data_IF_206823287673
#
_entry.id   IF_206823287673
#
_cell.length_a   1.000
_cell.length_b   1.000
_cell.length_c   1.000
_cell.angle_alpha   90.00
_cell.angle_beta   90.00
_cell.angle_gamma   90.00
#
_symmetry.space_group_name_H-M   'P 1'
#
loop_
_entity.id
_entity.type
_entity.pdbx_description
1 polymer ?
#
# COMPACT_ATOMS: atom_id res chain seq x y z
N UNK A 1 -15.82 -0.24 -2.73
CA UNK A 1 -15.19 -1.45 -3.87
C UNK A 1 -14.73 -2.78 -3.26
N UNK A 2 -13.53 -2.40 -3.06
CA UNK A 2 -12.70 -3.42 -2.59
C UNK A 2 -13.00 -3.90 -1.11
N UNK A 3 -14.20 -3.83 -0.30
CA UNK A 3 -14.55 -3.97 1.03
C UNK A 3 -15.47 -5.54 0.07
N UNK A 4 -16.52 -5.25 -1.12
CA UNK A 4 -17.20 -6.21 -1.42
C UNK A 4 -16.11 -7.38 -2.20
N UNK A 5 -14.85 -7.09 -3.13
CA UNK A 5 -14.11 -8.11 -3.52
C UNK A 5 -13.57 -8.45 -2.27
N UNK A 6 -13.32 -7.78 -1.37
CA UNK A 6 -12.65 -8.74 0.04
C UNK A 6 -13.40 -9.76 0.60
N UNK A 7 -14.43 -9.75 0.36
CA UNK A 7 -15.57 -10.77 1.06
C UNK A 7 -15.73 -12.12 -0.31
N UNK A 8 -15.30 -11.68 -1.19
CA UNK A 8 -15.26 -12.32 -2.42
C UNK A 8 -13.91 -13.49 -2.02
N UNK A 9 -12.62 -13.06 -2.17
CA UNK A 9 -11.37 -12.93 -1.79
C UNK A 9 -11.61 -13.95 -0.16
N UNK A 10 -11.81 -13.65 0.94
CA UNK A 10 -11.93 -13.90 1.99
C UNK A 10 -11.90 -15.42 1.95
N UNK A 11 -12.60 -16.70 1.46
CA UNK A 11 -11.92 -17.81 1.91
C UNK A 11 -10.86 -18.33 1.36
N UNK A 12 -10.14 -17.39 0.16
CA UNK A 12 -8.96 -18.16 -0.53
C UNK A 12 -7.64 -17.10 0.66
N UNK A 13 -7.86 -15.98 1.26
CA UNK A 13 -7.27 -15.52 2.05
C UNK A 13 -7.18 -16.58 3.37
N UNK A 14 -8.09 -16.81 3.96
CA UNK A 14 -8.54 -17.88 4.93
C UNK A 14 -7.58 -18.89 5.03
N UNK A 15 -7.88 -19.56 3.63
CA UNK A 15 -6.83 -20.93 3.34
C UNK A 15 -5.36 -20.39 3.12
N UNK A 16 -5.03 -19.56 2.78
CA UNK A 16 -3.64 -19.16 2.57
C UNK A 16 -3.32 -18.62 3.93
N UNK A 17 -3.68 -18.17 4.82
CA UNK A 17 -3.20 -17.54 6.36
C UNK A 17 -3.59 -19.33 6.86
N UNK A 18 -4.53 -20.41 7.21
CA UNK A 18 -3.95 -21.68 7.49
C UNK A 18 -2.94 -22.04 6.92
N UNK A 19 -2.40 -22.13 6.25
CA UNK A 19 -1.22 -22.86 5.36
C UNK A 19 0.37 -22.26 5.58
N UNK A 20 0.16 -20.39 5.84
CA UNK A 20 1.02 -19.97 6.54
C UNK A 20 1.15 -20.25 8.18
N UNK A 21 0.07 -20.60 8.57
CA UNK A 21 -0.02 -20.47 10.07
C UNK A 21 0.80 -21.95 10.34
N UNK A 22 0.30 -23.14 9.43
CA UNK A 22 0.85 -24.27 9.47
C UNK A 22 2.41 -24.76 9.25
N UNK A 23 3.21 -23.59 8.60
CA UNK A 23 4.13 -23.47 8.49
C UNK A 23 5.14 -22.51 9.33
N UNK A 24 4.52 -22.47 10.89
CA UNK A 24 4.60 -21.41 11.57
C UNK A 24 5.31 -19.78 11.44
N UNK A 25 5.09 -19.47 10.50
CA UNK A 25 4.93 -18.05 10.30
C UNK A 25 4.01 -17.14 11.01
N UNK A 26 4.25 -16.36 11.69
CA UNK A 26 3.84 -15.17 12.64
C UNK A 26 3.42 -14.30 11.76
N UNK A 27 2.54 -12.97 12.20
CA UNK A 27 1.92 -12.39 11.01
C UNK A 27 2.78 -11.42 11.50
N UNK A 28 3.16 -10.79 12.21
CA UNK A 28 4.65 -10.11 12.42
C UNK A 28 5.83 -10.24 11.51
N UNK A 29 6.14 -11.53 11.10
CA UNK A 29 6.66 -12.10 10.09
C UNK A 29 6.55 -12.23 8.89
N UNK A 30 5.71 -11.89 8.33
CA UNK A 30 4.77 -11.43 7.26
C UNK A 30 4.83 -10.59 6.74
N UNK A 31 4.08 -9.37 7.81
CA UNK A 31 4.42 -8.10 7.62
C UNK A 31 6.46 -7.75 7.36
N UNK A 32 7.06 -8.28 7.90
CA UNK A 32 8.46 -8.18 7.77
C UNK A 32 8.75 -8.66 6.40
N UNK A 33 8.17 -9.82 5.67
CA UNK A 33 8.75 -10.41 4.81
C UNK A 33 7.90 -9.31 3.39
N UNK A 34 6.53 -8.69 3.88
CA UNK A 34 6.22 -8.02 2.60
C UNK A 34 6.60 -6.80 2.84
N UNK A 35 7.18 -5.96 3.70
CA UNK A 35 8.25 -5.17 4.09
C UNK A 35 9.28 -5.37 2.81
N UNK A 36 10.23 -6.13 3.30
CA UNK A 36 11.48 -6.07 2.52
C UNK A 36 10.90 -6.92 0.86
N UNK A 37 10.39 -7.11 0.43
CA UNK A 37 10.28 -7.94 -0.98
C UNK A 37 9.33 -6.06 -1.02
N UNK A 38 8.75 -5.38 -0.83
CA UNK A 38 8.45 -4.10 -1.09
C UNK A 38 9.81 -3.14 -1.07
N UNK A 39 11.06 -3.11 -0.17
CA UNK A 39 11.92 -2.52 -0.60
C UNK A 39 12.79 -2.93 -1.94
N UNK A 40 12.96 -4.45 -2.18
CA UNK A 40 13.18 -5.14 -2.68
C UNK A 40 12.51 -4.13 -4.38
N UNK A 41 11.27 -4.24 -4.37
CA UNK A 41 10.46 -3.53 -5.00
C UNK A 41 10.90 -1.82 -5.95
N UNK A 42 11.16 -1.24 -4.91
CA UNK A 42 11.51 0.06 -4.59
C UNK A 42 13.06 -0.16 -5.44
N UNK A 43 13.91 -0.71 -5.06
CA UNK A 43 15.17 -1.02 -5.63
C UNK A 43 15.00 -0.99 -7.19
N UNK A 44 14.03 -1.56 -7.66
CA UNK A 44 13.81 -2.29 -8.96
C UNK A 44 13.40 -0.85 -9.76
N UNK A 45 12.28 -0.20 -8.81
CA UNK A 45 12.03 0.95 -9.48
C UNK A 45 12.93 1.87 -9.35
N UNK A 46 13.70 2.05 -8.46
CA UNK A 46 15.02 3.16 -8.85
C UNK A 46 16.16 2.52 -9.81
N UNK A 47 16.38 1.40 -10.17
CA UNK A 47 17.55 0.84 -11.31
C UNK A 47 16.86 1.35 -13.10
N UNK A 48 15.73 1.49 -12.64
CA UNK A 48 15.04 2.55 -14.21
C UNK A 48 16.10 3.26 -15.02
N UNK A 49 16.50 4.40 -13.99
CA UNK A 49 17.26 5.26 -14.28
C UNK A 49 18.02 4.57 -14.58
N UNK A 50 18.81 3.68 -14.83
CA UNK A 50 20.04 3.60 -14.98
C UNK A 50 20.79 3.30 -16.36
N UNK A 51 19.26 2.54 -17.09
CA UNK A 51 19.44 1.97 -18.37
C UNK A 51 19.84 0.97 -18.87
N UNK A 52 20.11 0.41 -17.42
CA UNK A 52 21.18 -0.78 -17.75
C UNK A 52 20.58 -1.89 -19.36
N UNK A 53 19.39 -2.28 -19.44
CA UNK A 53 19.12 -2.59 -20.79
C UNK A 53 17.94 -2.49 -20.96
N UNK A 54 17.71 -2.11 -22.45
CA UNK A 54 16.01 -1.45 -23.40
C UNK A 54 14.89 -2.82 -23.65
N UNK A 55 15.59 -3.70 -22.68
CA UNK A 55 14.52 -5.20 -23.08
C UNK A 55 13.62 -5.10 -21.66
N UNK A 56 14.27 -4.78 -20.37
CA UNK A 56 13.74 -4.85 -19.45
C UNK A 56 13.07 -3.99 -19.02
N UNK A 57 11.61 -4.31 -19.07
CA UNK A 57 10.77 -3.38 -18.27
C UNK A 57 10.83 -3.10 -16.86
N UNK A 58 11.92 -2.49 -16.39
CA UNK A 58 11.90 -2.21 -14.68
C UNK A 58 10.72 -1.99 -14.06
N UNK A 59 10.09 -0.86 -14.69
CA UNK A 59 8.64 -0.53 -14.23
C UNK A 59 7.83 -1.84 -13.87
N UNK A 60 7.65 -2.28 -14.86
CA UNK A 60 6.55 -3.70 -14.95
C UNK A 60 7.51 -4.80 -13.74
N UNK A 61 8.50 -5.02 -13.74
CA UNK A 61 9.10 -5.94 -12.86
C UNK A 61 8.58 -6.05 -11.62
N UNK A 62 9.59 -4.30 -11.12
CA UNK A 62 8.99 -4.14 -9.87
C UNK A 62 8.00 -3.75 -9.49
N UNK A 63 6.30 -3.23 -10.38
CA UNK A 63 5.32 -3.24 -9.67
C UNK A 63 4.93 -5.32 -9.76
N UNK A 64 5.21 -6.13 -10.58
CA UNK A 64 4.93 -7.57 -9.69
C UNK A 64 5.34 -7.95 -8.44
N UNK A 65 6.64 -7.66 -8.25
CA UNK A 65 7.29 -7.30 -6.63
C UNK A 65 6.35 -6.83 -6.14
N UNK A 66 6.26 -5.60 -6.06
CA UNK A 66 5.24 -4.66 -5.22
C UNK A 66 3.72 -5.08 -5.39
N UNK A 67 2.83 -6.27 -6.08
CA UNK A 67 1.51 -6.78 -5.69
C UNK A 67 2.32 -8.10 -5.24
N UNK A 68 3.28 -8.44 -5.13
CA UNK A 68 3.78 -9.83 -4.38
C UNK A 68 4.15 -9.23 -2.86
N UNK A 69 4.73 -8.11 -2.12
CA UNK A 69 4.23 -7.64 -1.46
C UNK A 69 3.05 -7.33 -0.58
N UNK A 70 2.25 -6.67 -1.36
CA UNK A 70 1.14 -6.24 -1.16
C UNK A 70 0.39 -7.40 -0.82
N UNK A 71 0.74 -8.73 -1.08
CA UNK A 71 -0.12 -10.33 -1.02
C UNK A 71 0.11 -10.48 0.49
N UNK A 72 1.49 -10.76 0.46
CA UNK A 72 2.21 -10.62 2.47
C UNK A 72 1.43 -10.06 3.41
N UNK A 73 1.45 -8.70 3.07
CA UNK A 73 0.59 -7.59 3.63
C UNK A 73 -0.90 -7.19 4.03
N UNK A 74 -1.58 -8.23 3.09
CA UNK A 74 -2.80 -9.04 3.24
C UNK A 74 -2.90 -10.17 3.90
N UNK A 75 -1.91 -11.00 4.00
CA UNK A 75 -2.26 -12.25 4.74
C UNK A 75 -1.92 -12.31 6.30
N UNK A 76 -0.84 -11.57 6.50
CA UNK A 76 -0.60 -11.50 7.91
C UNK A 76 -2.04 -11.33 8.64
N UNK A 77 -2.72 -9.98 8.30
CA UNK A 77 -4.08 -9.75 8.84
C UNK A 77 -4.98 -11.32 9.14
N UNK A 78 -4.84 -11.72 8.10
CA UNK A 78 -5.73 -13.17 8.06
C UNK A 78 -4.87 -14.21 8.93
N UNK A 79 -3.36 -14.31 9.23
CA UNK A 79 -3.09 -15.34 10.33
C UNK A 79 -3.67 -14.68 11.34
N UNK A 80 -3.04 -13.46 11.61
CA UNK A 80 -3.44 -12.69 13.03
C UNK A 80 -4.62 -13.05 13.32
N UNK A 81 -6.05 -12.62 12.49
CA UNK A 81 -7.37 -13.46 12.34
C UNK A 81 -7.58 -14.95 13.15
N UNK A 82 -7.08 -16.00 12.11
CA UNK A 82 -7.27 -17.74 12.36
C UNK A 82 -6.17 -17.81 13.87
N UNK A 83 -5.02 -17.25 14.02
CA UNK A 83 -4.31 -17.89 15.22
C UNK A 83 -4.76 -17.28 16.48
N UNK A 84 -5.87 -16.11 16.35
CA UNK A 84 -6.10 -15.24 17.38
C UNK A 84 -5.04 -14.63 18.17
N UNK A 85 -3.88 -14.08 17.58
CA UNK A 85 -2.64 -13.09 17.84
C UNK A 85 -2.65 -12.40 17.90
N UNK A 86 -3.58 -11.04 17.49
CA UNK A 86 -3.59 -9.86 17.10
C UNK A 86 -3.64 -9.22 18.78
N UNK A 87 -2.00 -8.52 18.26
CA UNK A 87 -1.67 -7.49 19.46
C UNK A 87 -1.89 -5.76 19.15
N UNK A 88 -2.27 -4.91 19.65
CA UNK A 88 -1.61 -3.60 19.81
C UNK A 88 -0.37 -3.17 19.59
N UNK A 89 0.40 -4.58 19.96
CA UNK A 89 1.80 -4.04 18.93
C UNK A 89 2.18 -4.11 17.83
N UNK A 90 1.55 -5.45 17.39
CA UNK A 90 1.57 -5.93 15.90
C UNK A 90 1.03 -4.59 15.33
N UNK A 91 -0.55 -4.33 15.62
CA UNK A 91 -1.25 -3.71 14.80
C UNK A 91 -0.10 -1.80 14.89
N UNK A 92 0.36 -1.77 15.81
CA UNK A 92 1.49 -0.40 15.33
C UNK A 92 2.71 -0.70 14.72
N UNK A 93 3.02 -1.74 14.81
CA UNK A 93 4.38 -1.95 13.72
C UNK A 93 4.10 -2.09 12.30
N UNK A 94 2.58 -3.10 11.79
CA UNK A 94 1.75 -2.94 10.89
C UNK A 94 1.91 -1.86 10.14
N UNK A 95 0.80 -0.64 10.71
CA UNK A 95 0.41 0.45 10.65
C UNK A 95 2.06 1.36 10.24
N UNK A 96 2.75 1.50 10.76
CA UNK A 96 4.12 1.94 10.90
C UNK A 96 4.92 1.72 9.40
N UNK A 97 4.94 0.27 9.55
CA UNK A 97 5.59 -0.44 8.23
C UNK A 97 5.05 -0.03 6.94
N UNK A 98 3.57 -0.35 6.93
CA UNK A 98 2.74 0.49 5.79
C UNK A 98 3.31 1.75 5.21
N UNK A 99 3.06 2.62 5.93
CA UNK A 99 3.31 3.83 6.30
C UNK A 99 5.38 4.48 5.16
N UNK A 100 5.87 3.67 6.11
CA UNK A 100 7.41 3.47 6.09
C UNK A 100 7.58 2.63 3.80
N UNK A 101 6.71 1.52 4.11
CA UNK A 101 6.77 0.85 2.80
C UNK A 101 6.23 1.59 1.90
N UNK A 102 5.27 2.45 1.92
CA UNK A 102 4.44 3.51 0.80
C UNK A 102 5.74 4.71 0.59
N UNK A 103 6.06 5.45 1.71
CA UNK A 103 7.40 6.02 1.28
C UNK A 103 8.39 6.01 0.45
N UNK A 104 8.84 4.71 0.90
CA UNK A 104 9.89 3.93 -0.07
C UNK A 104 9.32 3.50 -1.66
N UNK A 105 8.32 3.40 -1.91
CA UNK A 105 7.72 3.15 -3.13
C UNK A 105 8.18 4.51 -4.12
N UNK A 106 7.20 5.27 -3.43
CA UNK A 106 7.81 6.52 -4.50
C UNK A 106 9.04 7.11 -4.33
N UNK A 107 9.91 7.17 -3.73
CA UNK A 107 11.39 6.58 -3.42
C UNK A 107 12.05 6.67 -4.68
N UNK A 108 11.67 5.14 -4.98
CA UNK A 108 12.08 4.27 -5.92
C UNK A 108 11.37 4.42 -7.51
N UNK A 109 10.47 5.31 -7.10
CA UNK A 109 9.80 5.54 -8.31
C UNK A 109 10.09 6.95 -8.77
N UNK A 110 10.62 8.04 -7.76
CA UNK A 110 11.47 8.88 -8.04
C UNK A 110 12.59 8.75 -8.61
N UNK A 111 13.51 8.52 -8.08
CA UNK A 111 14.73 7.76 -8.37
C UNK A 111 14.81 7.08 -9.91
N UNK A 112 13.97 6.02 -10.11
CA UNK A 112 13.71 5.62 -11.41
C UNK A 112 13.32 6.58 -12.85
N UNK A 113 13.29 7.87 -12.10
CA UNK A 113 12.92 8.76 -13.21
C UNK A 113 11.39 8.06 -13.70
N UNK A 114 10.57 7.11 -12.99
CA UNK A 114 9.74 6.65 -13.73
C UNK A 114 8.34 7.79 -13.93
N UNK A 115 8.44 8.94 -12.98
CA UNK A 115 7.51 9.99 -12.47
C UNK A 115 8.25 10.90 -11.90
N UNK A 116 7.60 12.44 -12.13
CA UNK A 116 8.27 13.57 -11.50
C UNK A 116 8.23 13.31 -9.81
N UNK A 117 9.75 14.16 -9.84
CA UNK A 117 9.87 13.91 -8.50
C UNK A 117 8.76 14.59 -7.51
N UNK A 118 8.68 16.06 -7.89
CA UNK A 118 7.77 16.72 -7.38
C UNK A 118 5.92 15.86 -7.13
N UNK A 119 5.95 15.36 -8.17
CA UNK A 119 4.63 14.43 -7.87
C UNK A 119 4.74 13.55 -6.66
N UNK A 120 5.98 12.64 -6.78
CA UNK A 120 6.02 11.82 -5.87
C UNK A 120 6.18 12.01 -4.60
N UNK A 121 6.84 13.34 -4.11
CA UNK A 121 6.67 14.17 -2.84
C UNK A 121 5.62 14.33 -2.31
N UNK A 122 4.50 14.97 -3.21
CA UNK A 122 3.18 14.95 -3.23
C UNK A 122 2.56 13.95 -2.81
N UNK A 123 2.17 13.06 -3.43
CA UNK A 123 1.96 11.49 -3.21
C UNK A 123 2.27 11.38 -2.06
N UNK A 124 3.23 10.92 -1.28
CA UNK A 124 3.96 10.94 -0.17
C UNK A 124 3.21 11.27 1.03
N UNK A 125 3.43 12.89 0.79
CA UNK A 125 2.69 13.87 1.68
C UNK A 125 1.27 13.38 2.05
N UNK A 126 0.26 13.58 0.83
CA UNK A 126 -0.96 13.35 1.03
C UNK A 126 -1.46 12.14 1.37
N UNK A 127 -0.26 11.23 1.11
CA UNK A 127 -0.88 9.73 1.73
C UNK A 127 -0.96 9.58 3.12
N UNK A 128 0.14 10.17 3.26
CA UNK A 128 0.74 10.30 5.08
C UNK A 128 -0.72 11.15 5.61
N UNK A 129 -0.83 12.14 5.00
CA UNK A 129 -1.97 12.98 5.79
C UNK A 129 -3.46 11.87 5.69
N UNK A 130 -3.88 11.37 4.63
CA UNK A 130 -5.00 10.35 4.86
C UNK A 130 -4.84 9.30 6.24
N UNK A 131 -3.67 9.13 6.31
CA UNK A 131 -3.66 8.44 7.66
C UNK A 131 -3.41 9.15 8.75
N UNK A 132 -2.88 10.75 9.17
CA UNK A 132 -2.61 10.80 9.73
C UNK A 132 -4.18 11.91 10.03
N UNK A 133 -5.23 12.22 9.36
CA UNK A 133 -6.73 12.68 9.42
C UNK A 133 -7.31 11.46 10.13
N UNK A 134 -7.39 10.19 9.30
CA UNK A 134 -7.74 9.01 10.35
C UNK A 134 -7.36 8.91 11.68
N UNK A 135 -5.84 8.55 11.77
CA UNK A 135 -5.80 8.34 13.27
C UNK A 135 -5.59 10.10 14.14
N UNK A 136 -6.04 10.42 13.58
CA UNK A 136 -6.49 12.23 14.80
C UNK A 136 -7.71 11.88 14.99
N UNK A 137 -9.03 12.19 13.77
CA UNK A 137 -10.59 11.42 14.22
C UNK A 137 -10.27 10.02 15.21
N UNK A 138 -9.56 9.14 14.92
CA UNK A 138 -9.64 8.04 16.03
C UNK A 138 -9.66 8.75 17.43
N UNK A 139 -8.42 9.59 17.48
CA UNK A 139 -8.15 10.04 19.09
C UNK A 139 -9.12 10.70 19.44
N UNK A 140 -10.22 11.47 18.76
CA UNK A 140 -11.33 11.96 19.08
C UNK A 140 -12.53 11.27 19.41
N UNK A 141 -12.50 9.99 19.58
CA UNK A 141 -13.68 8.79 19.47
C UNK A 141 -14.13 9.05 18.50
N UNK A 142 -14.02 9.05 17.03
CA UNK A 142 -14.77 9.30 16.05
C UNK A 142 -13.95 8.03 15.19
N UNK A 143 -14.75 6.94 14.66
CA UNK A 143 -14.86 5.72 13.64
C UNK A 143 -14.95 5.94 12.70
N UNK A 144 -13.63 6.20 11.67
CA UNK A 144 -13.42 6.89 9.79
C UNK A 144 -13.05 5.27 9.26
N UNK A 145 -13.28 4.22 9.41
CA UNK A 145 -13.26 2.80 9.41
C UNK A 145 -13.90 2.75 7.66
N UNK A 146 -13.83 1.95 6.59
CA UNK A 146 -14.23 2.51 5.98
C UNK A 146 -15.22 3.15 5.21
N UNK A 147 -14.27 4.63 5.75
CA UNK A 147 -14.56 5.82 5.02
C UNK A 147 -13.89 6.72 4.06
N UNK A 148 -14.50 6.97 2.87
CA UNK A 148 -14.08 7.27 1.97
C UNK A 148 -13.31 5.93 0.56
N UNK A 149 -12.86 6.55 -0.36
CA UNK A 149 -12.21 5.36 -1.34
C UNK A 149 -10.85 6.35 -1.75
N UNK A 150 -9.73 5.48 -1.90
CA UNK A 150 -8.55 5.41 -1.48
C UNK A 150 -7.74 4.54 -0.52
N UNK A 151 -7.52 3.95 0.45
CA UNK A 151 -7.09 3.31 1.27
C UNK A 151 -5.87 2.71 0.47
N UNK A 152 -4.82 2.45 0.93
CA UNK A 152 -3.56 1.71 1.12
C UNK A 152 -3.64 0.85 -0.63
N UNK A 153 -4.18 -0.28 0.13
CA UNK A 153 -4.59 -1.26 -0.53
C UNK A 153 -4.75 -1.01 -2.29
N UNK A 154 -5.79 0.14 -2.02
CA UNK A 154 -6.19 0.50 -3.36
C UNK A 154 -5.08 1.59 -4.05
N UNK A 155 -4.48 2.44 -3.65
CA UNK A 155 -3.33 2.90 -3.57
C UNK A 155 -2.22 2.34 -4.44
N UNK A 156 -2.35 0.77 -3.82
CA UNK A 156 -1.08 0.12 -4.27
C UNK A 156 -1.22 -0.44 -5.50
N UNK A 157 -2.45 -1.02 -5.39
CA UNK A 157 -2.81 -1.63 -6.32
C UNK A 157 -3.12 -0.94 -7.69
N UNK A 158 -3.49 0.50 -7.55
CA UNK A 158 -3.34 1.39 -8.73
C UNK A 158 -1.73 1.44 -9.63
N UNK A 159 -0.79 1.89 -8.28
CA UNK A 159 0.47 1.98 -8.72
C UNK A 159 1.14 0.38 -9.64
N UNK A 160 0.64 -0.33 -9.29
CA UNK A 160 1.17 -1.87 -9.93
C UNK A 160 0.52 -2.10 -11.06
N UNK A 161 -0.45 -1.82 -10.93
CA UNK A 161 -1.58 -2.19 -12.39
C UNK A 161 -0.81 -0.89 -13.73
N UNK A 162 -0.79 0.20 -12.71
CA UNK A 162 -0.32 1.20 -14.14
C UNK A 162 1.39 1.25 -14.67
N UNK A 163 2.02 0.45 -13.47
CA UNK A 163 3.43 -0.15 -13.69
C UNK A 163 3.44 -1.00 -14.39
N UNK A 164 2.43 -1.53 -14.59
CA UNK A 164 2.29 -3.09 -15.52
C UNK A 164 1.68 -2.55 -16.94
N UNK A 165 1.33 -1.34 -17.26
CA UNK A 165 0.67 -1.04 -18.85
C UNK A 165 1.95 -1.21 -19.43
N UNK A 166 2.34 -0.84 -20.71
CA UNK A 166 3.01 -0.60 -21.48
C UNK A 166 2.98 0.32 -22.69
N UNK A 167 2.62 1.57 -21.62
CA UNK A 167 2.84 2.76 -22.12
C UNK A 167 3.30 4.01 -21.73
N UNK A 168 4.04 4.77 -22.18
CA UNK A 168 4.93 5.85 -21.71
C UNK A 168 4.51 6.49 -20.52
N UNK A 169 5.20 7.10 -19.63
CA UNK A 169 4.41 7.87 -18.29
C UNK A 169 3.34 7.21 -17.56
N UNK A 170 3.15 5.73 -17.93
CA UNK A 170 2.05 4.66 -17.21
C UNK A 170 1.90 5.37 -16.00
N UNK A 171 3.04 5.00 -14.98
CA UNK A 171 3.49 5.06 -13.56
C UNK A 171 3.48 6.67 -12.93
N UNK A 172 3.61 7.60 -13.97
CA UNK A 172 3.56 9.00 -13.53
C UNK A 172 2.13 9.54 -13.68
N UNK A 173 0.85 8.68 -14.27
CA UNK A 173 -0.31 8.83 -14.70
C UNK A 173 -1.26 8.23 -13.33
N UNK A 174 -0.19 6.74 -12.87
CA UNK A 174 -0.53 6.06 -11.48
C UNK A 174 -0.09 7.09 -10.23
N UNK A 175 1.02 7.50 -10.22
CA UNK A 175 1.26 8.37 -8.84
C UNK A 175 0.12 10.11 -9.34
N UNK A 176 -0.15 10.23 -10.64
CA UNK A 176 -1.50 11.46 -10.24
C UNK A 176 -3.02 10.74 -9.82
N UNK A 177 -3.17 9.51 -10.07
CA UNK A 177 -4.35 9.42 -9.61
C UNK A 177 -4.51 9.19 -8.20
N UNK A 178 -3.15 8.14 -7.76
CA UNK A 178 -2.87 8.28 -6.23
C UNK A 178 -3.22 9.53 -5.58
N UNK A 179 -3.16 10.80 -5.77
CA UNK A 179 -2.72 12.18 -5.65
C UNK A 179 -4.33 12.87 -5.72
N UNK A 180 -4.95 12.53 -6.48
CA UNK A 180 -6.42 13.24 -6.90
C UNK A 180 -7.03 12.42 -5.31
N UNK A 181 -6.91 10.77 -5.50
CA UNK A 181 -7.78 10.09 -4.71
C UNK A 181 -7.58 10.58 -3.51
N UNK A 182 -6.49 9.99 -2.85
CA UNK A 182 -5.95 10.93 -1.52
C UNK A 182 -6.64 11.91 -1.46
N UNK A 183 -6.71 13.04 -2.06
CA UNK A 183 -6.92 14.51 -1.29
C UNK A 183 -8.53 14.90 -1.57
N UNK A 184 -9.04 13.71 -2.22
CA UNK A 184 -10.76 13.46 -2.15
C UNK A 184 -10.91 13.09 -0.56
N UNK A 185 -10.19 12.14 -0.47
CA UNK A 185 -10.13 10.83 0.79
C UNK A 185 -10.17 11.92 1.81
N UNK A 186 -8.96 12.98 2.04
CA UNK A 186 -8.97 13.88 2.98
C UNK A 186 -9.92 14.91 3.35
N UNK A 187 -10.40 15.19 2.18
CA UNK A 187 -11.68 16.17 2.21
C UNK A 187 -12.93 15.48 2.49
N UNK A 188 -13.36 14.79 2.53
CA UNK A 188 -14.16 13.62 2.85
C UNK A 188 -13.86 12.87 4.60
N UNK A 189 -13.15 12.84 4.77
CA UNK A 189 -12.30 12.39 6.09
C UNK A 189 -12.27 13.67 6.57
N UNK A 190 -12.46 14.64 6.78
CA UNK A 190 -12.03 16.37 7.47
C UNK A 190 -13.65 16.62 7.44
N UNK A 191 -14.34 16.41 6.52
CA UNK A 191 -15.69 16.94 5.83
C UNK A 191 -16.56 15.93 7.18
N UNK A 192 -16.46 14.69 7.54
CA UNK A 192 -17.27 13.77 8.29
C UNK A 192 -17.30 13.78 9.70
N UNK A 193 -15.48 13.97 9.83
CA UNK A 193 -14.90 14.64 11.32
C UNK A 193 -15.83 15.92 11.82
N UNK A 194 -15.85 17.05 10.89
CA UNK A 194 -16.08 18.05 11.50
C UNK A 194 -17.70 18.18 11.63
N UNK A 195 -18.36 17.30 10.92
CA UNK A 195 -20.09 17.10 10.88
C UNK A 195 -20.71 16.61 12.41
N UNK A 196 -19.22 15.47 12.94
CA UNK A 196 -19.90 14.85 14.10
C UNK A 196 -19.56 15.75 15.35
N UNK A 197 -18.56 16.33 15.42
CA UNK A 197 -17.98 17.38 16.38
C UNK A 197 -18.98 18.08 17.06
#
# INVERSE_FOLDING_TARGET
LLNKFREHLQPILDKTGVLFSSLGLSPNTLSLIGFIITIISSIIFGINSLKLDPILNFSAIGSIILLTGAFFDVIDGSVAKITKTTSRKGSFLDSTLDKISESIIFLGIAIGELADPILCLIAVSSSLLVSYTRSRAETLGIDLRGVGFGERAERILILAIMGLLPFSHSLEYGVIIVIGISIIMIIQRIYRTLKIL
#
